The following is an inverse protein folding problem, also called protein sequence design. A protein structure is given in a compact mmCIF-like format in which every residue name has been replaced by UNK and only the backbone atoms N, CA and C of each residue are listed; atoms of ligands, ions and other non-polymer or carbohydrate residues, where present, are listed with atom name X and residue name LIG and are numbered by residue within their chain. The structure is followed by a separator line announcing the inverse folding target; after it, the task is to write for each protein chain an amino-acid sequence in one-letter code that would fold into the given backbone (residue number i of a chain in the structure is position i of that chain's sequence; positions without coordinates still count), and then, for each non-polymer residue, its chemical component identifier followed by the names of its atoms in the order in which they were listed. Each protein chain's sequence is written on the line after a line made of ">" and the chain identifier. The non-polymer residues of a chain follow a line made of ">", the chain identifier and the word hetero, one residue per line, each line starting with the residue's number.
data_IF_122918342518
#
_entry.id   IF_122918342518
#
_cell.length_a   1.000
_cell.length_b   1.000
_cell.length_c   1.000
_cell.angle_alpha   90.00
_cell.angle_beta   90.00
_cell.angle_gamma   90.00
#
_symmetry.space_group_name_H-M   'P 1'
#
loop_
_entity.id
_entity.type
_entity.pdbx_description
1 polymer ?
#
# COMPACT_ATOMS: atom_id res chain seq x y z
N UNK A 1 -15.97 -3.45 19.75
CA UNK A 1 -15.26 -2.34 18.75
C UNK A 1 -14.39 -2.68 17.49
N UNK A 2 -14.97 -2.53 16.27
CA UNK A 2 -14.23 -2.82 15.05
C UNK A 2 -12.52 -2.21 15.01
N UNK A 3 -11.61 -3.08 14.54
CA UNK A 3 -10.34 -2.87 14.38
C UNK A 3 -10.02 -2.55 13.57
N UNK A 4 -8.63 -2.13 13.20
CA UNK A 4 -8.24 -1.77 12.04
C UNK A 4 -6.52 -2.83 12.11
N UNK A 5 -6.76 -3.39 10.99
CA UNK A 5 -5.63 -3.99 10.65
C UNK A 5 -4.64 -3.87 9.58
N UNK A 6 -3.62 -4.10 9.43
CA UNK A 6 -2.54 -3.37 8.31
C UNK A 6 -2.09 -4.71 7.91
N UNK A 7 -2.12 -5.14 6.32
CA UNK A 7 -1.54 -6.43 5.84
C UNK A 7 -0.24 -5.86 4.73
N UNK A 8 1.24 -5.51 4.87
CA UNK A 8 1.82 -5.38 3.81
C UNK A 8 2.64 -6.29 3.17
N UNK A 9 2.44 -7.10 1.84
CA UNK A 9 2.74 -7.89 0.72
C UNK A 9 4.54 -7.43 0.81
N UNK A 10 5.42 -7.88 0.98
CA UNK A 10 6.75 -7.25 0.54
C UNK A 10 7.37 -8.99 0.12
N UNK A 11 6.58 -10.35 -0.45
CA UNK A 11 8.22 -11.00 -0.70
C UNK A 11 8.20 -10.90 -2.15
N UNK A 12 8.04 -9.70 -3.01
CA UNK A 12 8.58 -9.56 -4.05
C UNK A 12 9.51 -8.88 -4.57
N UNK A 13 10.50 -9.82 -5.28
CA UNK A 13 11.96 -9.36 -5.55
C UNK A 13 12.42 -8.08 -6.34
N UNK A 14 11.00 -7.31 -6.26
CA UNK A 14 11.29 -6.00 -7.47
C UNK A 14 11.70 -6.10 -8.68
N UNK A 15 11.73 -6.95 -9.26
CA UNK A 15 12.60 -7.23 -10.72
C UNK A 15 12.80 -5.96 -11.82
N UNK A 16 12.04 -5.31 -11.87
CA UNK A 16 12.19 -4.04 -12.37
C UNK A 16 12.89 -3.17 -11.93
N UNK A 17 13.25 -3.02 -10.72
CA UNK A 17 14.05 -1.81 -10.39
C UNK A 17 16.07 -2.21 -10.85
N UNK A 18 16.11 -3.53 -11.15
CA UNK A 18 17.34 -3.65 -11.62
C UNK A 18 18.30 -3.56 -10.68
N UNK A 19 18.40 -4.17 -9.60
CA UNK A 19 19.10 -4.37 -8.43
C UNK A 19 19.27 -5.62 -7.31
N UNK A 20 20.24 -6.41 -7.32
CA UNK A 20 20.66 -7.27 -6.28
C UNK A 20 19.86 -7.66 -5.40
N UNK A 21 19.73 -6.21 -4.55
CA UNK A 21 19.12 -6.26 -3.05
C UNK A 21 17.33 -5.74 -3.50
N UNK A 22 16.67 -6.57 -3.29
CA UNK A 22 15.12 -6.36 -3.33
C UNK A 22 14.38 -4.73 -2.44
N UNK A 23 13.86 -3.92 -3.64
CA UNK A 23 13.55 -2.30 -3.79
C UNK A 23 13.41 -2.17 -2.08
N UNK A 24 12.45 -2.96 -1.72
CA UNK A 24 12.06 -2.57 -0.12
C UNK A 24 12.84 -2.61 0.33
N UNK A 25 13.83 -2.91 0.60
CA UNK A 25 15.91 -2.85 1.21
C UNK A 25 16.94 -1.48 1.21
N UNK A 26 16.25 -1.17 -0.06
CA UNK A 26 17.18 -0.19 -0.41
C UNK A 26 17.29 1.29 0.55
N UNK A 27 18.26 1.60 0.67
CA UNK A 27 18.57 2.84 1.48
C UNK A 27 17.47 3.93 1.48
N UNK A 28 16.35 4.67 2.06
CA UNK A 28 16.00 5.39 1.88
C UNK A 28 15.70 6.88 3.39
N UNK A 29 16.63 7.90 2.65
CA UNK A 29 16.63 8.90 4.29
C UNK A 29 17.21 8.10 5.34
N UNK A 30 18.16 7.32 5.67
CA UNK A 30 18.85 6.73 6.14
C UNK A 30 18.10 5.42 6.77
N UNK A 31 17.26 4.41 6.13
CA UNK A 31 16.76 3.50 6.66
C UNK A 31 16.34 2.46 5.65
N UNK A 32 15.67 1.33 5.33
CA UNK A 32 15.32 0.79 4.06
C UNK A 32 13.84 1.15 4.08
N UNK A 33 13.53 1.15 2.48
CA UNK A 33 12.17 1.95 2.03
C UNK A 33 11.37 1.40 2.88
N UNK A 34 11.48 0.02 3.34
CA UNK A 34 9.72 -0.45 4.29
C UNK A 34 9.86 -0.03 5.02
N UNK A 35 11.52 0.34 5.63
CA UNK A 35 11.21 1.09 7.47
C UNK A 35 10.07 1.99 7.32
N UNK A 36 10.06 2.88 6.39
CA UNK A 36 9.07 4.44 6.38
C UNK A 36 8.29 3.92 5.92
N UNK A 37 7.62 2.62 5.44
CA UNK A 37 5.56 1.91 5.06
C UNK A 37 5.57 1.84 6.46
N UNK A 38 6.61 1.20 7.18
CA UNK A 38 5.92 -0.16 8.59
C UNK A 38 5.91 1.18 9.67
N UNK A 39 6.53 2.24 9.80
CA UNK A 39 6.51 3.37 10.49
C UNK A 39 5.19 3.94 10.32
N UNK A 40 4.84 4.58 9.28
CA UNK A 40 3.78 4.82 9.03
C UNK A 40 2.51 4.26 9.50
N UNK A 41 2.27 3.04 9.48
CA UNK A 41 1.21 2.39 9.44
C UNK A 41 1.05 2.11 11.41
N UNK A 42 2.60 1.31 11.92
CA UNK A 42 2.68 1.36 13.17
C UNK A 42 2.30 2.21 14.36
N UNK A 43 2.73 3.51 13.57
CA UNK A 43 2.49 4.71 14.35
C UNK A 43 1.24 5.10 14.44
N UNK A 44 0.67 4.51 13.55
CA UNK A 44 -0.83 5.30 13.63
C UNK A 44 -1.95 4.52 14.57
N UNK A 45 -2.27 5.83 15.20
CA UNK A 45 -3.13 5.30 16.56
C UNK A 45 -4.64 4.20 15.72
N UNK A 46 -5.17 4.75 14.93
CA UNK A 46 -6.26 3.93 14.39
C UNK A 46 -6.03 2.13 14.06
N UNK A 47 -4.64 1.58 13.34
CA UNK A 47 -4.08 0.53 13.16
C UNK A 47 -3.79 -0.14 14.69
N UNK A 48 -4.67 -1.51 14.44
CA UNK A 48 -4.04 -2.25 16.09
C UNK A 48 -2.81 -3.02 15.98
N UNK A 49 -2.83 -3.51 14.31
CA UNK A 49 -1.66 -4.49 14.13
C UNK A 49 -1.34 -4.46 12.63
N UNK A 50 -0.03 -4.63 12.92
CA UNK A 50 0.48 -4.46 11.15
C UNK A 50 1.53 -5.85 10.92
N UNK A 51 0.73 -6.90 10.21
CA UNK A 51 1.66 -7.73 9.13
C UNK A 51 2.49 -7.54 8.10
N UNK A 52 3.79 -7.84 8.27
CA UNK A 52 4.19 -7.67 7.18
C UNK A 52 5.06 -9.03 6.43
N UNK A 53 4.64 -9.17 5.21
CA UNK A 53 4.65 -10.66 4.62
C UNK A 53 5.92 -10.68 3.90
N UNK A 54 7.09 -11.70 4.03
CA UNK A 54 8.00 -11.70 3.54
C UNK A 54 8.03 -13.35 2.98
N UNK A 55 8.83 -12.86 1.87
CA UNK A 55 9.53 -14.25 1.18
C UNK A 55 10.08 -15.55 2.43
N UNK A 56 9.64 -16.96 2.35
CA UNK A 56 10.44 -17.73 3.37
C UNK A 56 11.45 -17.68 3.94
N UNK A 57 12.69 -17.55 2.57
CA UNK A 57 13.88 -17.30 2.68
C UNK A 57 14.14 -15.95 2.42
N UNK A 58 13.36 -14.79 3.30
CA UNK A 58 13.94 -13.63 3.07
C UNK A 58 15.11 -13.57 3.97
N UNK A 59 16.99 -13.68 3.04
CA UNK A 59 17.61 -12.97 3.63
C UNK A 59 18.30 -11.74 3.94
N UNK A 60 17.14 -10.66 3.91
CA UNK A 60 17.30 -9.39 4.29
C UNK A 60 16.77 -8.40 5.64
N UNK A 61 15.78 -9.63 5.95
CA UNK A 61 15.02 -8.67 7.12
C UNK A 61 15.30 -8.93 8.29
N UNK A 62 16.48 -10.07 8.44
CA UNK A 62 17.08 -9.86 10.14
C UNK A 62 18.42 -9.20 9.72
N UNK A 63 19.04 -8.17 8.59
CA UNK A 63 19.72 -7.53 8.55
C UNK A 63 19.63 -6.12 9.13
N UNK A 64 18.42 -5.85 9.40
CA UNK A 64 17.75 -4.30 10.28
C UNK A 64 17.54 -4.46 11.59
N UNK A 65 17.46 -3.49 12.28
CA UNK A 65 16.90 -3.41 13.63
C UNK A 65 15.42 -2.59 13.06
N UNK A 66 14.30 -3.48 13.79
CA UNK A 66 12.88 -2.72 13.61
C UNK A 66 12.16 -2.72 14.77
N UNK A 67 13.05 -2.62 16.08
CA UNK A 67 12.88 -2.29 17.54
C UNK A 67 11.66 -1.06 17.38
N UNK A 68 12.14 0.17 16.36
CA UNK A 68 11.61 1.47 16.78
C UNK A 68 10.48 1.24 16.37
N UNK A 69 10.11 0.69 15.41
CA UNK A 69 8.21 0.07 15.00
C UNK A 69 7.38 -0.34 15.91
N UNK A 70 7.86 -0.94 17.38
CA UNK A 70 6.96 -1.43 18.31
C UNK A 70 6.51 -2.61 18.30
N UNK A 71 5.40 -3.23 19.26
CA UNK A 71 4.89 -4.08 19.26
C UNK A 71 3.44 -4.39 18.15
N UNK A 72 3.46 -3.46 17.56
CA UNK A 72 2.25 -3.95 16.67
C UNK A 72 2.87 -4.62 15.18
N UNK A 73 3.89 -4.37 14.95
CA UNK A 73 4.68 -5.12 13.97
C UNK A 73 4.87 -6.39 14.30
N UNK A 74 4.21 -7.35 13.38
CA UNK A 74 4.55 -9.19 13.39
C UNK A 74 5.21 -9.25 11.86
N UNK A 75 6.10 -10.14 11.29
CA UNK A 75 6.34 -10.85 10.53
C UNK A 75 5.76 -12.28 10.39
N UNK A 76 5.30 -12.20 9.19
CA UNK A 76 5.04 -13.60 8.38
C UNK A 76 5.88 -13.87 7.12
N UNK A 77 6.59 -15.24 7.19
CA UNK A 77 7.57 -15.60 6.29
C UNK A 77 6.53 -16.66 5.15
N UNK A 78 5.99 -16.38 4.80
CA UNK A 78 4.86 -17.10 4.25
C UNK A 78 4.37 -16.53 3.32
N UNK A 79 4.85 -15.39 2.39
CA UNK A 79 5.00 -14.82 0.99
C UNK A 79 4.88 -16.20 -0.11
N UNK A 80 4.12 -15.43 -1.05
CA UNK A 80 3.95 -16.43 -2.20
C UNK A 80 4.44 -15.72 -3.21
N UNK A 81 3.89 -16.42 -4.37
CA UNK A 81 4.46 -16.36 -5.63
C UNK A 81 4.16 -14.53 -6.61
N UNK A 82 2.95 -14.91 -6.26
CA UNK A 82 2.38 -13.54 -6.31
C UNK A 82 2.26 -12.17 -5.21
N UNK A 83 1.99 -11.30 -5.16
CA UNK A 83 1.25 -9.94 -4.81
C UNK A 83 -0.01 -10.42 -3.67
N UNK A 84 -1.26 -10.94 -4.67
CA UNK A 84 -1.93 -11.82 -4.29
C UNK A 84 -2.20 -12.59 -3.19
N UNK A 85 -1.22 -13.65 -3.70
CA UNK A 85 -0.88 -14.76 -2.51
C UNK A 85 -0.23 -14.55 -1.18
N UNK A 86 0.97 -13.54 -1.32
CA UNK A 86 1.14 -12.88 -0.16
C UNK A 86 -0.03 -11.75 0.47
N UNK A 87 -0.79 -11.51 0.27
CA UNK A 87 -2.30 -10.65 0.81
C UNK A 87 -2.62 -11.96 1.38
N UNK A 88 -2.91 -13.34 0.56
CA UNK A 88 -3.96 -13.64 1.21
C UNK A 88 -3.31 -14.79 2.39
N UNK A 89 -1.94 -14.88 2.63
CA UNK A 89 -0.95 -15.81 3.60
C UNK A 89 -1.18 -13.88 4.80
N UNK A 90 -1.30 -13.21 4.64
CA UNK A 90 -0.99 -11.85 5.92
C UNK A 90 -2.73 -12.40 6.26
N UNK A 91 -3.56 -12.50 5.23
CA UNK A 91 -5.04 -12.57 5.89
C UNK A 91 -5.58 -13.81 6.87
N UNK A 92 -4.59 -15.14 6.53
CA UNK A 92 -4.47 -16.22 7.25
C UNK A 92 -3.95 -16.13 8.56
N UNK A 93 -2.67 -15.21 8.42
CA UNK A 93 -2.34 -14.88 10.13
C UNK A 93 -3.22 -13.75 10.43
N UNK A 94 -4.08 -12.85 10.28
CA UNK A 94 -5.09 -12.06 11.15
C UNK A 94 -6.22 -13.32 11.32
N UNK A 95 -5.72 -14.55 11.11
CA UNK A 95 -7.35 -15.00 11.51
C UNK A 95 -7.70 -15.20 12.58
N UNK A 96 -6.56 -15.65 13.35
CA UNK A 96 -6.99 -15.61 14.82
C UNK A 96 -7.40 -13.83 15.44
N UNK A 97 -7.08 -12.82 15.12
CA UNK A 97 -7.12 -11.54 15.66
C UNK A 97 -7.95 -11.25 15.04
N UNK A 98 -8.26 -10.97 13.88
CA UNK A 98 -9.47 -10.26 13.13
C UNK A 98 -11.00 -10.96 13.14
N UNK A 99 -11.80 -9.99 13.49
CA UNK A 99 -13.61 -10.87 13.32
C UNK A 99 -14.00 -10.34 12.21
N UNK A 100 -15.01 -11.06 11.41
CA UNK A 100 -15.60 -10.96 9.71
C UNK A 100 -15.80 -9.25 9.64
N UNK A 101 -16.28 -8.68 10.31
CA UNK A 101 -16.49 -7.33 10.38
C UNK A 101 -15.18 -6.25 10.66
N UNK A 102 -14.27 -6.58 11.24
CA UNK A 102 -12.94 -5.92 11.43
C UNK A 102 -12.52 -5.28 9.73
N UNK A 103 -11.74 -4.32 9.90
CA UNK A 103 -10.82 -3.77 8.66
C UNK A 103 -9.43 -4.23 8.26
N UNK A 104 -9.14 -4.40 7.35
CA UNK A 104 -8.49 -4.78 6.65
C UNK A 104 -7.31 -3.61 5.97
N UNK A 105 -6.20 -3.15 5.76
CA UNK A 105 -6.18 -2.38 5.16
C UNK A 105 -4.26 -2.98 4.43
N UNK A 106 -4.49 -3.01 3.11
CA UNK A 106 -3.16 -3.75 2.18
C UNK A 106 -3.14 -2.87 2.27
N UNK A 107 -1.21 -2.33 1.95
CA UNK A 107 -0.69 -1.47 1.40
C UNK A 107 0.83 -2.04 0.99
N UNK A 108 1.39 -1.33 0.11
CA UNK A 108 2.14 -1.77 -0.50
C UNK A 108 3.38 -1.17 0.23
N UNK A 109 4.59 -2.25 0.12
CA UNK A 109 5.65 -2.34 1.09
C UNK A 109 6.47 -0.74 0.07
N UNK A 110 6.24 -0.84 -1.05
CA UNK A 110 7.15 0.20 -1.78
C UNK A 110 6.38 1.75 -2.14
N UNK A 111 5.68 1.96 -1.11
CA UNK A 111 4.96 3.33 -0.47
C UNK A 111 5.18 3.79 0.60
N UNK A 112 6.76 4.63 0.50
CA UNK A 112 7.16 4.93 1.78
C UNK A 112 6.75 6.48 2.75
N UNK A 113 5.84 6.66 1.12
CA UNK A 113 5.14 8.14 1.66
C UNK A 113 3.92 8.43 1.89
N UNK A 114 3.35 7.24 2.60
CA UNK A 114 2.18 7.62 3.42
C UNK A 114 1.86 8.37 4.55
N UNK A 115 1.47 9.32 4.24
CA UNK A 115 0.90 10.05 5.36
C UNK A 115 -0.07 9.91 6.28
N UNK A 116 -0.03 10.02 7.67
CA UNK A 116 -1.22 9.89 8.82
C UNK A 116 -2.83 10.71 8.28
N UNK A 117 -2.51 11.51 7.64
CA UNK A 117 -3.99 11.86 7.33
C UNK A 117 -4.70 11.44 6.04
N UNK A 118 -3.87 10.52 5.47
CA UNK A 118 -4.40 9.66 4.23
C UNK A 118 -5.00 8.60 5.09
N UNK A 119 -4.57 7.86 5.98
CA UNK A 119 -5.35 7.07 6.72
C UNK A 119 -6.48 7.42 7.25
N UNK A 120 -6.39 8.24 8.14
CA UNK A 120 -7.46 9.08 8.87
C UNK A 120 -8.57 9.87 8.06
N UNK A 121 -8.21 9.86 6.35
CA UNK A 121 -9.43 10.44 5.88
C UNK A 121 -9.99 8.49 4.99
N UNK A 122 -9.33 7.32 5.27
CA UNK A 122 -9.42 6.49 4.93
C UNK A 122 -10.51 5.58 5.52
N UNK A 123 -10.02 5.55 6.66
CA UNK A 123 -11.13 5.48 7.90
C UNK A 123 -12.41 5.77 8.32
N UNK A 124 -12.24 7.33 8.20
CA UNK A 124 -13.82 8.42 8.04
C UNK A 124 -14.38 8.14 7.50
N UNK A 125 -13.83 8.03 6.18
CA UNK A 125 -15.00 7.93 4.96
C UNK A 125 -15.46 6.80 4.44
N UNK A 126 -14.66 5.53 4.85
CA UNK A 126 -15.13 4.17 4.92
C UNK A 126 -15.95 3.54 6.44
N UNK A 127 -15.87 4.09 7.31
CA UNK A 127 -16.72 4.05 8.49
C UNK A 127 -18.08 2.95 8.40
N UNK A 128 -18.44 3.78 7.55
CA UNK A 128 -19.84 3.16 7.68
C UNK A 128 -20.41 2.65 5.92
N UNK A 129 -19.09 2.61 5.49
CA UNK A 129 -19.10 2.18 3.53
C UNK A 129 -19.48 0.62 4.15
N UNK A 130 -20.35 -0.17 3.39
CA UNK A 130 -20.78 -1.61 3.27
C UNK A 130 -19.59 -2.49 2.88
N UNK A 131 -18.78 -1.67 1.04
CA UNK A 131 -17.88 -3.03 0.36
C UNK A 131 -16.63 -2.47 1.06
N UNK A 132 -15.98 -0.89 1.29
CA UNK A 132 -14.91 -0.43 1.36
C UNK A 132 -14.60 0.36 0.72
N UNK A 133 -13.37 0.78 0.65
CA UNK A 133 -12.45 1.94 -0.83
C UNK A 133 -10.88 1.82 -0.99
N UNK A 134 -10.76 2.09 -1.75
CA UNK A 134 -9.10 2.32 -1.81
C UNK A 134 -8.61 4.00 -1.66
N UNK A 135 -7.53 4.05 -1.55
CA UNK A 135 -6.67 5.66 -1.54
C UNK A 135 -7.11 5.68 -3.21
N UNK A 136 -7.00 6.54 -3.94
CA UNK A 136 -6.81 6.93 -5.46
C UNK A 136 -6.82 8.65 -5.48
N UNK A 137 -6.18 8.61 -6.78
CA UNK A 137 -5.67 10.50 -7.22
C UNK A 137 -6.46 10.42 -8.65
N UNK A 138 -7.54 11.19 -8.95
CA UNK A 138 -7.84 11.48 -10.15
C UNK A 138 -6.47 11.94 -11.58
N UNK A 139 -6.46 11.23 -12.68
CA UNK A 139 -5.26 11.29 -13.28
C UNK A 139 -5.83 12.70 -14.52
N UNK A 140 -4.31 13.31 -14.23
CA UNK A 140 -3.91 14.84 -14.43
C UNK A 140 -3.13 14.90 -15.40
N UNK A 141 -2.60 13.81 -16.22
CA UNK A 141 -1.84 14.18 -17.29
C UNK A 141 -3.02 13.38 -18.78
N UNK A 142 -2.39 13.79 -19.80
CA UNK A 142 -3.06 13.06 -20.86
C UNK A 142 -2.64 11.57 -21.37
N UNK A 143 -3.59 10.98 -21.71
CA UNK A 143 -3.23 9.39 -21.44
C UNK A 143 -3.47 9.07 -22.96
N UNK A 144 -2.55 8.16 -23.37
CA UNK A 144 -2.11 7.81 -24.79
C UNK A 144 -2.11 6.12 -24.73
N UNK A 145 -3.21 5.86 -25.17
CA UNK A 145 -2.89 4.16 -25.80
C UNK A 145 -1.45 4.22 -27.20
N UNK A 146 -0.66 3.33 -26.72
CA UNK A 146 0.16 2.76 -27.92
C UNK A 146 0.01 1.59 -28.34
N UNK A 147 0.24 0.94 -29.82
CA UNK A 147 0.25 -0.03 -30.10
C UNK A 147 1.70 -0.61 -29.32
N UNK A 148 1.90 -2.18 -30.21
CA UNK A 148 3.14 -3.12 -30.13
C UNK A 148 4.82 -2.24 -30.03
N UNK A 149 4.56 -0.97 -31.34
CA UNK A 149 5.70 -0.39 -31.26
C UNK A 149 5.90 0.92 -30.75
N UNK A 150 5.51 1.05 -29.56
CA UNK A 150 5.08 2.27 -28.80
C UNK A 150 4.90 3.36 -29.59
N UNK A 151 3.92 3.15 -30.82
CA UNK A 151 3.50 4.54 -31.32
C UNK A 151 2.26 4.67 -30.41
N UNK A 152 2.10 6.27 -30.32
CA UNK A 152 0.75 6.57 -29.67
C UNK A 152 -0.51 6.40 -30.64
N UNK A 153 -1.60 5.60 -30.68
CA UNK A 153 -2.28 5.21 -31.71
C UNK A 153 -3.83 5.74 -31.11
N UNK A 154 -3.99 6.32 -29.73
CA UNK A 154 -5.38 6.98 -29.50
C UNK A 154 -5.19 7.77 -28.05
N UNK A 155 -6.08 8.99 -28.34
CA UNK A 155 -5.93 9.67 -26.77
C UNK A 155 -7.03 9.01 -26.13
N UNK A 156 -6.55 8.35 -24.71
CA UNK A 156 -8.39 8.20 -24.11
C UNK A 156 -8.60 9.32 -23.16
N UNK A 157 -9.53 9.41 -23.03
CA UNK A 157 -10.21 10.77 -22.36
C UNK A 157 -10.15 10.26 -20.60
N UNK A 158 -9.34 11.08 -19.84
CA UNK A 158 -9.34 10.83 -18.26
C UNK A 158 -9.96 11.55 -17.58
N UNK A 159 -11.38 12.09 -18.33
CA UNK A 159 -12.48 12.21 -17.10
C UNK A 159 -13.04 10.67 -16.68
N UNK A 160 -13.38 11.13 -15.51
CA UNK A 160 -13.30 9.41 -14.54
C UNK A 160 -12.82 8.52 -14.32
N UNK A 161 -11.46 9.18 -14.55
CA UNK A 161 -10.04 7.92 -14.33
C UNK A 161 -9.43 7.85 -13.28
N UNK A 162 -9.26 6.97 -12.55
CA UNK A 162 -8.27 7.80 -11.27
C UNK A 162 -6.94 7.03 -11.43
N UNK A 163 -6.14 6.86 -10.77
CA UNK A 163 -4.82 6.18 -10.49
C UNK A 163 -5.23 5.91 -8.30
N UNK A 164 -5.70 4.11 -8.95
CA UNK A 164 -5.53 3.15 -7.44
C UNK A 164 -4.05 3.85 -6.86
N UNK A 165 -4.46 3.88 -5.57
CA UNK A 165 -3.37 4.25 -4.63
C UNK A 165 -3.85 2.74 -3.85
N UNK A 166 -2.31 2.73 -2.52
CA UNK A 166 -3.03 1.95 -1.37
C UNK A 166 -2.65 2.94 -0.41
N UNK A 167 -3.45 2.61 1.04
CA UNK A 167 -3.67 1.49 1.88
C UNK A 167 -5.41 1.44 1.13
N UNK A 168 -5.68 -0.36 0.21
CA UNK A 168 -7.18 -0.76 0.25
C UNK A 168 -7.78 -1.24 1.52
N UNK A 169 -8.64 -0.58 1.90
CA UNK A 169 -9.44 -0.97 2.96
C UNK A 169 -10.65 -1.45 2.56
N UNK A 170 -11.08 -3.05 3.38
CA UNK A 170 -12.30 -3.37 3.22
C UNK A 170 -12.37 -4.51 4.55
N UNK A 171 -13.47 -5.53 5.20
CA UNK A 171 -13.98 -5.69 5.97
C UNK A 171 -13.01 -7.29 5.73
N UNK A 172 -12.67 -7.79 6.61
CA UNK A 172 -12.11 -9.00 6.75
C UNK A 172 -12.68 -10.31 6.34
N UNK A 173 -13.58 -10.45 6.18
CA UNK A 173 -14.52 -11.52 5.90
C UNK A 173 -15.06 -11.23 4.11
N UNK A 174 -14.91 -10.03 3.53
CA UNK A 174 -15.49 -9.54 2.04
C UNK A 174 -13.97 -9.93 1.63
N UNK A 175 -12.80 -9.32 1.88
CA UNK A 175 -11.72 -9.52 1.34
C UNK A 175 -11.25 -11.28 1.42
N UNK A 176 -11.70 -11.96 2.55
CA UNK A 176 -10.87 -13.22 2.00
C UNK A 176 -12.03 -13.51 0.94
N UNK A 177 -13.24 -13.59 1.04
CA UNK A 177 -13.94 -14.05 0.18
C UNK A 177 -13.77 -13.78 -1.46
N UNK A 178 -13.18 -12.56 -1.58
CA UNK A 178 -13.20 -12.06 -3.12
C UNK A 178 -11.54 -12.69 -3.22
N UNK A 179 -10.71 -12.30 -2.75
CA UNK A 179 -9.22 -13.25 -3.15
C UNK A 179 -9.48 -15.32 -3.07
N UNK A 180 -10.40 -15.34 -2.66
CA UNK A 180 -10.69 -16.84 -2.63
C UNK A 180 -11.36 -17.36 -3.98
N UNK A 181 -12.34 -16.40 -4.67
CA UNK A 181 -12.68 -16.33 -6.41
C UNK A 181 -12.10 -15.80 -6.93
N UNK A 182 -11.05 -14.99 -6.97
CA UNK A 182 -10.41 -14.66 -8.05
C UNK A 182 -8.54 -14.57 -7.78
N UNK A 183 -7.93 -15.31 -8.79
CA UNK A 183 -6.47 -15.22 -8.78
C UNK A 183 -5.57 -14.22 -8.90
N UNK A 184 -6.75 -13.72 -10.45
CA UNK A 184 -5.72 -13.26 -11.54
C UNK A 184 -6.11 -11.29 -11.25
N UNK A 185 -5.77 -10.61 -10.28
CA UNK A 185 -5.80 -9.61 -10.05
C UNK A 185 -4.34 -8.84 -9.62
N UNK A 186 -4.95 -7.99 -9.85
CA UNK A 186 -3.99 -6.52 -9.69
C UNK A 186 -4.01 -5.91 -8.64
N UNK A 187 -4.92 -5.64 -8.18
CA UNK A 187 -5.23 -5.69 -6.41
C UNK A 187 -6.44 -5.79 -5.71
N UNK A 188 -6.60 -5.42 -4.88
CA UNK A 188 -7.77 -5.50 -3.65
C UNK A 188 -9.03 -5.35 -3.92
N UNK A 189 -8.87 -4.02 -4.60
CA UNK A 189 -9.97 -3.33 -5.93
C UNK A 189 -10.85 -4.41 -6.78
N UNK A 190 -10.02 -4.64 -7.83
CA UNK A 190 -9.97 -6.10 -8.63
C UNK A 190 -10.83 -6.97 -8.27
N UNK A 191 -10.02 -7.48 -7.35
CA UNK A 191 -11.11 -8.57 -6.16
C UNK A 191 -11.93 -8.30 -5.85
N UNK A 192 -12.79 -7.63 -5.01
CA UNK A 192 -13.86 -6.89 -4.48
C UNK A 192 -14.90 -6.79 -6.16
N UNK A 193 -14.56 -6.00 -7.21
CA UNK A 193 -14.71 -5.97 -8.21
C UNK A 193 -15.05 -7.28 -9.05
N UNK A 194 -14.36 -7.95 -8.79
CA UNK A 194 -15.41 -9.60 -8.97
C UNK A 194 -16.07 -9.80 -8.64
N UNK A 195 -16.85 -9.85 -7.85
CA UNK A 195 -17.97 -9.50 -7.10
C UNK A 195 -18.94 -9.50 -7.45
N UNK A 196 -19.32 -8.19 -8.04
CA UNK A 196 -20.11 -7.31 -8.55
C UNK A 196 -20.38 -6.10 -8.03
N UNK A 197 -19.42 -6.06 -7.01
CA UNK A 197 -19.07 -4.87 -6.41
C UNK A 197 -17.90 -3.64 -6.19
N UNK A 198 -18.83 -2.72 -5.95
CA UNK A 198 -18.29 -1.19 -6.59
C UNK A 198 -16.98 -0.41 -5.37
N UNK A 199 -15.98 -0.83 -5.10
CA UNK A 199 -15.09 0.02 -4.12
C UNK A 199 -14.90 1.83 -4.11
N UNK A 200 -15.14 1.83 -2.91
CA UNK A 200 -15.00 3.86 -2.80
C UNK A 200 -13.82 4.33 -3.23
N UNK A 201 -13.75 5.09 -4.33
CA UNK A 201 -12.15 6.37 -4.42
C UNK A 201 -12.57 7.56 -3.24
N UNK A 202 -11.36 7.08 -2.02
CA UNK A 202 -11.11 7.82 -1.38
C UNK A 202 -9.80 8.71 -2.06
N UNK A 203 -9.97 10.46 -1.48
CA UNK A 203 -9.39 10.98 -2.51
C UNK A 203 -8.17 11.30 -1.61
N UNK A 204 -6.56 9.93 -2.48
CA UNK A 204 -5.07 10.19 -1.71
C UNK A 204 -4.66 11.49 -2.29
N UNK A 205 -3.29 11.39 -2.39
CA UNK A 205 -2.45 12.46 -2.63
C UNK A 205 -1.25 12.11 -3.30
N UNK A 206 -1.03 12.69 -4.19
CA UNK A 206 0.04 12.37 -5.39
C UNK A 206 1.81 12.37 -4.63
N UNK A 207 1.88 12.30 -3.42
CA UNK A 207 2.70 12.67 -2.46
C UNK A 207 3.37 11.01 -2.05
N UNK A 208 1.88 10.12 -2.17
CA UNK A 208 1.69 8.98 -1.83
C UNK A 208 2.25 8.03 -3.63
N UNK A 209 3.66 8.20 -3.51
CA UNK A 209 4.03 7.49 -4.98
C UNK A 209 4.41 6.75 -4.48
N UNK A 210 4.12 5.18 -5.52
CA UNK A 210 5.01 3.58 -5.62
C UNK A 210 6.36 3.89 -6.71
N UNK A 211 7.65 3.61 -5.28
CA UNK A 211 8.69 3.59 -5.97
C UNK A 211 8.58 2.37 -6.87
N UNK A 212 8.52 3.00 -7.82
CA UNK A 212 9.16 1.77 -9.30
C UNK A 212 10.46 1.91 -9.89
N UNK A 213 11.15 3.27 -9.89
CA UNK A 213 11.94 2.89 -10.65
C UNK A 213 12.76 3.43 -9.86
N UNK A 214 14.67 3.80 -10.40
CA UNK A 214 15.43 4.04 -9.58
C UNK A 214 14.93 5.61 -9.13
N UNK A 215 14.46 6.54 -10.92
CA UNK A 215 14.56 7.77 -9.75
C UNK A 215 13.40 8.23 -8.61
N UNK A 216 12.49 7.33 -8.89
CA UNK A 216 11.53 7.43 -7.66
C UNK A 216 12.29 7.49 -6.46
N UNK A 217 12.81 6.81 -5.99
CA UNK A 217 13.62 6.64 -4.68
C UNK A 217 14.20 8.80 -4.15
N UNK A 218 14.53 9.19 -5.39
CA UNK A 218 15.35 10.45 -5.12
C UNK A 218 13.62 11.30 -4.23
N UNK A 219 12.61 11.04 -5.45
CA UNK A 219 11.49 11.99 -5.35
C UNK A 219 10.94 11.92 -4.08
N UNK A 220 10.87 10.49 -3.33
CA UNK A 220 10.07 9.81 -1.91
C UNK A 220 11.21 10.22 -1.08
N UNK A 221 12.41 10.07 -0.88
CA UNK A 221 13.52 10.78 0.03
C UNK A 221 13.12 12.24 -0.05
N UNK A 222 13.19 13.43 -1.06
CA UNK A 222 12.36 14.70 -0.95
C UNK A 222 11.32 14.87 0.03
N UNK A 223 10.32 14.11 -0.27
CA UNK A 223 8.84 14.41 0.46
C UNK A 223 9.08 13.82 1.58
N UNK A 224 9.96 13.01 2.18
CA UNK A 224 9.94 12.23 3.33
C UNK A 224 10.93 13.54 4.09
N UNK A 225 11.77 14.23 3.64
CA UNK A 225 12.72 15.40 4.21
C UNK A 225 11.86 16.52 4.79
N UNK A 226 10.65 16.76 3.35
CA UNK A 226 10.37 17.82 3.75
C UNK A 226 9.30 17.71 4.93
N UNK A 227 8.87 16.62 5.09
CA UNK A 227 8.15 16.23 6.36
C UNK A 227 8.35 16.47 7.34
N UNK A 228 9.89 15.86 7.91
CA UNK A 228 10.85 16.03 8.55
C UNK A 228 11.34 18.04 9.22
N UNK A 229 11.63 18.67 8.44
CA UNK A 229 11.97 19.74 8.43
C UNK A 229 10.55 20.37 9.05
N UNK A 230 11.32 21.62 9.99
CA UNK A 230 10.08 22.74 10.99
C UNK A 230 9.52 23.77 10.11
N UNK A 231 9.87 23.79 8.70
CA UNK A 231 9.41 25.11 7.93
C UNK A 231 8.04 24.53 7.75
N UNK A 232 7.48 23.47 7.91
CA UNK A 232 6.08 23.07 7.28
C UNK A 232 5.28 23.92 8.29
N UNK A 233 5.32 24.51 9.58
CA UNK A 233 4.58 25.02 10.15
C UNK A 233 4.18 26.60 10.11
N UNK A 234 5.11 27.13 8.85
CA UNK A 234 4.67 28.61 8.32
C UNK A 234 3.61 28.29 7.46
N UNK A 235 2.10 28.50 7.78
CA UNK A 235 1.56 28.72 6.72
C UNK A 235 1.42 29.67 5.69
N UNK A 236 2.32 29.63 4.73
CA UNK A 236 2.26 30.66 3.74
C UNK A 236 1.49 30.18 2.54
N UNK A 237 0.03 30.01 2.38
CA UNK A 237 -0.72 30.24 1.61
C UNK A 237 -1.96 31.12 1.92
N UNK A 238 -1.55 32.90 1.98
CA UNK A 238 -3.00 33.26 2.40
C UNK A 238 -3.72 33.29 0.47
#
# INVERSE_FOLDING_TARGET
>A
MVRHYAIVPAAGSGSRFGSETPKQYLPLAGRPLIHHTLSALCRHPAIDRVWVVLSPDDPHWHQHDWSDLGPKLETVFHGGATRADSVASGLKAAQMAAADDDWILVHDAARPCLAPAMIDSLVAELAADPVGGILAVPVADTLKRADSGQRAVATVPRDSLWQAQTPQMFRYALLCRALAQTREVTDEAGAIESLGLSPRLVKGDASNLKVTYPADLALAEAILRSRLSPLSVLGVFA
#
